data_IF_522145499329
#
_entry.id   IF_522145499329
#
_cell.length_a   1.000
_cell.length_b   1.000
_cell.length_c   1.000
_cell.angle_alpha   90.00
_cell.angle_beta   90.00
_cell.angle_gamma   90.00
#
_symmetry.space_group_name_H-M   'P 1'
#
loop_
_entity.id
_entity.type
_entity.pdbx_description
1 polymer ?
#
# COMPACT_ATOMS: atom_id res chain seq x y z
N UNK A 1 -4.84 -43.87 -32.91
CA UNK A 1 -5.44 -43.41 -34.13
C UNK A 1 -6.96 -43.74 -34.19
N UNK A 2 -7.89 -42.46 -34.90
CA UNK A 2 -9.08 -42.48 -34.94
C UNK A 2 -9.49 -41.46 -35.57
N UNK A 3 -9.13 -40.41 -36.37
CA UNK A 3 -9.62 -38.55 -36.85
C UNK A 3 -11.33 -38.84 -37.14
N UNK A 4 -12.47 -38.52 -36.72
CA UNK A 4 -13.03 -38.16 -37.55
C UNK A 4 -13.92 -36.27 -36.97
N UNK A 5 -14.11 -35.86 -38.58
CA UNK A 5 -13.98 -34.19 -38.21
C UNK A 5 -15.19 -33.70 -38.64
N UNK A 6 -15.90 -32.24 -38.14
CA UNK A 6 -17.08 -31.81 -38.37
C UNK A 6 -18.25 -31.96 -37.57
N UNK A 7 -18.95 -30.93 -36.60
CA UNK A 7 -19.67 -29.81 -37.29
C UNK A 7 -19.54 -28.25 -36.50
N UNK A 8 -19.40 -27.82 -37.25
CA UNK A 8 -19.64 -25.96 -37.06
C UNK A 8 -20.45 -26.04 -37.13
N UNK A 9 -21.45 -25.71 -36.11
CA UNK A 9 -22.44 -25.03 -35.83
C UNK A 9 -22.58 -23.65 -34.79
N UNK A 10 -22.48 -22.39 -36.28
CA UNK A 10 -22.99 -20.95 -35.98
C UNK A 10 -24.52 -20.69 -35.58
N UNK A 11 -24.73 -20.61 -34.32
CA UNK A 11 -25.90 -20.66 -33.65
C UNK A 11 -25.32 -20.40 -31.63
N UNK A 12 -25.69 -19.24 -30.83
CA UNK A 12 -26.32 -18.03 -31.49
C UNK A 12 -26.18 -17.06 -29.96
N UNK A 13 -25.43 -15.75 -30.01
CA UNK A 13 -25.60 -14.93 -28.85
C UNK A 13 -26.67 -14.63 -27.97
N UNK A 14 -26.60 -14.85 -26.83
CA UNK A 14 -27.60 -14.53 -26.01
C UNK A 14 -27.37 -14.88 -24.49
N UNK A 15 -26.64 -14.05 -23.96
CA UNK A 15 -25.99 -13.77 -22.82
C UNK A 15 -27.44 -13.08 -21.49
N UNK A 16 -27.78 -13.82 -20.86
CA UNK A 16 -28.96 -12.78 -20.11
C UNK A 16 -28.25 -12.34 -18.10
N UNK A 17 -27.44 -11.34 -18.30
CA UNK A 17 -27.02 -11.11 -16.75
C UNK A 17 -28.27 -10.53 -16.10
N UNK A 18 -28.92 -10.88 -15.09
CA UNK A 18 -29.27 -10.05 -13.97
C UNK A 18 -28.49 -9.45 -13.53
N UNK A 19 -28.85 -7.97 -13.12
CA UNK A 19 -28.31 -6.97 -12.05
C UNK A 19 -29.11 -5.82 -12.50
N UNK A 20 -29.83 -5.75 -11.12
CA UNK A 20 -30.41 -4.30 -10.71
C UNK A 20 -29.24 -3.67 -9.93
N UNK A 21 -28.52 -2.94 -10.87
CA UNK A 21 -28.09 -1.53 -9.91
C UNK A 21 -28.15 -0.54 -10.33
N UNK A 22 -28.70 0.63 -9.67
CA UNK A 22 -29.48 2.02 -10.31
C UNK A 22 -28.40 2.98 -10.67
N UNK A 23 -28.36 3.15 -11.65
CA UNK A 23 -27.11 4.36 -11.95
C UNK A 23 -27.67 5.76 -11.71
N UNK A 24 -26.98 6.48 -10.77
CA UNK A 24 -27.25 8.32 -10.62
C UNK A 24 -27.02 8.84 -11.70
N UNK A 25 -27.22 9.39 -12.22
CA UNK A 25 -26.97 10.63 -13.44
C UNK A 25 -26.97 11.72 -13.44
N UNK A 26 -25.40 12.24 -13.47
CA UNK A 26 -25.39 14.17 -13.49
C UNK A 26 -26.33 14.25 -15.13
N UNK A 27 -26.24 15.50 -14.44
CA UNK A 27 -27.42 16.09 -15.42
C UNK A 27 -27.01 16.61 -17.17
N UNK A 28 -25.93 16.24 -17.21
CA UNK A 28 -25.27 16.15 -18.95
C UNK A 28 -25.32 14.61 -19.42
N UNK A 29 -25.79 13.63 -19.01
CA UNK A 29 -26.52 12.44 -19.61
C UNK A 29 -25.09 10.84 -19.37
N UNK A 30 -24.08 11.72 -18.50
CA UNK A 30 -22.74 10.76 -18.95
C UNK A 30 -23.14 10.16 -17.56
N UNK A 31 -22.41 8.58 -17.73
CA UNK A 31 -22.35 8.02 -16.64
C UNK A 31 -20.58 8.53 -16.10
N UNK A 32 -20.80 9.04 -14.93
CA UNK A 32 -19.04 9.20 -13.96
C UNK A 32 -18.95 8.14 -13.85
N UNK A 33 -17.93 7.41 -14.62
CA UNK A 33 -16.88 6.62 -14.52
C UNK A 33 -16.09 7.07 -12.89
N UNK A 34 -16.49 6.04 -11.39
CA UNK A 34 -15.38 6.87 -10.31
C UNK A 34 -14.13 6.62 -11.41
N UNK A 35 -13.35 8.08 -11.75
CA UNK A 35 -12.29 7.87 -12.22
C UNK A 35 -11.52 8.76 -11.15
N UNK A 36 -10.73 8.09 -10.61
CA UNK A 36 -9.84 7.87 -10.12
C UNK A 36 -8.51 8.92 -11.32
N UNK A 37 -8.91 9.90 -11.73
CA UNK A 37 -8.04 11.06 -12.33
C UNK A 37 -6.75 10.96 -11.78
N UNK A 38 -6.15 10.35 -12.47
CA UNK A 38 -4.74 10.36 -12.17
C UNK A 38 -4.07 11.80 -13.51
N UNK A 39 -3.67 12.82 -12.51
CA UNK A 39 -2.09 12.57 -13.21
C UNK A 39 -1.48 12.65 -10.98
N UNK A 40 -1.28 11.21 -10.76
CA UNK A 40 -0.85 10.62 -9.44
C UNK A 40 0.02 10.04 -9.73
N UNK A 41 0.93 10.47 -11.27
CA UNK A 41 2.28 9.68 -11.49
C UNK A 41 3.43 10.12 -11.20
N UNK A 42 3.41 11.12 -10.20
CA UNK A 42 5.03 11.88 -10.31
C UNK A 42 5.38 12.84 -8.88
N UNK A 43 4.15 12.19 -7.81
CA UNK A 43 4.56 12.79 -6.91
C UNK A 43 4.25 12.05 -5.46
N UNK A 44 5.12 11.15 -4.86
CA UNK A 44 4.87 10.06 -3.43
C UNK A 44 5.44 10.51 -2.68
N UNK A 45 5.22 10.31 -1.51
CA UNK A 45 6.34 9.55 -0.10
C UNK A 45 6.44 8.38 -0.32
N UNK A 46 7.69 7.47 -0.23
CA UNK A 46 7.90 6.13 -0.14
C UNK A 46 8.81 6.13 1.43
N UNK A 47 8.41 5.44 2.44
CA UNK A 47 9.10 4.75 3.29
C UNK A 47 9.55 3.67 3.04
N UNK A 48 11.03 3.35 3.49
CA UNK A 48 12.35 2.24 3.18
C UNK A 48 13.00 2.20 4.57
N UNK A 49 12.88 1.18 4.89
CA UNK A 49 13.73 0.24 6.02
C UNK A 49 15.31 0.10 5.57
N UNK A 50 16.25 0.43 6.57
CA UNK A 50 17.60 -0.28 5.94
C UNK A 50 17.71 -1.67 6.45
N UNK A 51 16.92 -1.94 7.65
CA UNK A 51 16.99 -3.31 8.20
C UNK A 51 15.76 -3.00 8.98
N UNK A 52 14.66 -4.17 8.91
CA UNK A 52 12.89 -4.27 9.32
C UNK A 52 13.03 -5.16 10.57
N UNK A 53 13.71 -5.73 11.13
CA UNK A 53 13.95 -6.81 11.91
C UNK A 53 15.37 -6.87 13.17
N UNK A 54 15.46 -6.97 13.92
CA UNK A 54 16.16 -6.80 15.22
C UNK A 54 15.88 -7.72 15.97
N UNK A 55 17.00 -9.35 16.17
CA UNK A 55 16.42 -9.86 17.57
C UNK A 55 17.15 -9.38 18.76
N UNK A 56 16.50 -9.36 19.91
CA UNK A 56 17.66 -9.13 21.32
C UNK A 56 18.06 -9.79 21.93
N UNK A 57 17.70 -11.20 21.30
CA UNK A 57 17.99 -12.10 21.76
C UNK A 57 17.45 -12.74 23.61
N UNK A 58 18.58 -13.10 23.95
CA UNK A 58 18.03 -13.10 25.64
C UNK A 58 18.09 -12.12 26.22
N UNK A 59 16.47 -11.36 26.42
CA UNK A 59 16.88 -10.25 27.62
C UNK A 59 16.29 -10.82 29.18
N UNK A 60 16.96 -9.88 30.01
CA UNK A 60 16.30 -10.17 31.63
C UNK A 60 15.59 -9.47 31.88
N UNK A 61 14.26 -10.00 32.73
CA UNK A 61 13.36 -9.09 33.14
C UNK A 61 14.18 -7.93 33.87
N UNK A 62 12.92 -6.25 33.35
CA UNK A 62 13.76 -5.30 33.90
C UNK A 62 14.70 -5.10 33.60
N UNK A 63 15.50 -5.21 32.51
CA UNK A 63 16.47 -4.75 31.71
C UNK A 63 16.08 -4.13 30.43
N UNK A 64 16.50 -2.79 30.53
CA UNK A 64 16.05 -2.01 29.32
C UNK A 64 17.23 -2.21 28.06
N UNK A 65 16.53 -2.62 26.74
CA UNK A 65 17.36 -2.47 25.68
C UNK A 65 16.91 -1.33 24.09
N UNK A 66 17.45 -1.32 23.68
CA UNK A 66 16.99 -0.35 22.70
C UNK A 66 18.06 -0.47 21.57
N UNK A 67 16.86 -0.37 20.22
CA UNK A 67 17.86 -0.34 18.55
C UNK A 67 17.20 0.28 18.30
N UNK A 68 18.29 1.17 17.14
CA UNK A 68 18.08 2.30 15.81
C UNK A 68 17.97 1.39 14.61
N UNK A 69 16.54 1.41 14.58
CA UNK A 69 15.87 1.45 13.09
C UNK A 69 16.34 2.50 12.16
N UNK A 70 17.02 2.33 11.31
CA UNK A 70 17.08 3.27 10.03
C UNK A 70 16.60 3.30 9.11
N UNK A 71 15.63 4.17 8.26
CA UNK A 71 14.41 4.20 7.56
C UNK A 71 14.66 5.40 6.17
N UNK A 72 14.79 5.51 5.22
CA UNK A 72 15.02 6.54 3.96
C UNK A 72 13.53 6.92 3.54
N UNK A 73 13.58 8.19 3.14
CA UNK A 73 12.21 8.30 2.36
C UNK A 73 12.90 8.28 0.56
N UNK A 74 12.35 6.91 0.01
CA UNK A 74 12.88 7.06 -1.58
C UNK A 74 11.75 7.65 -2.41
N UNK A 75 10.81 8.24 -1.54
CA UNK A 75 10.23 8.82 -2.47
C UNK A 75 10.64 10.46 -3.29
N UNK A 76 9.94 11.36 -3.79
CA UNK A 76 10.11 12.51 -4.48
C UNK A 76 9.50 13.53 -3.95
N UNK A 77 8.59 13.39 -2.57
CA UNK A 77 8.18 14.21 -2.19
C UNK A 77 8.36 14.54 -0.33
N UNK A 78 8.42 15.45 0.50
CA UNK A 78 8.64 14.75 1.40
C UNK A 78 7.91 13.90 2.77
N UNK A 79 8.67 12.95 3.40
CA UNK A 79 7.61 12.10 4.06
C UNK A 79 7.35 12.80 5.44
N UNK A 80 6.24 12.56 5.77
CA UNK A 80 5.91 13.15 7.02
C UNK A 80 5.32 11.83 7.89
N UNK A 81 5.76 11.71 8.94
CA UNK A 81 5.64 10.69 10.42
C UNK A 81 4.85 11.34 11.20
N UNK A 82 3.00 10.98 11.06
CA UNK A 82 2.06 11.25 11.79
C UNK A 82 2.08 10.77 12.93
N UNK A 83 2.50 9.65 13.45
CA UNK A 83 2.60 8.78 14.29
C UNK A 83 3.19 7.45 14.64
N UNK A 84 3.65 7.20 15.47
CA UNK A 84 4.31 6.24 15.51
C UNK A 84 3.60 4.87 16.49
N UNK A 85 2.88 4.19 16.44
CA UNK A 85 2.41 3.24 17.33
C UNK A 85 2.88 1.52 17.47
N UNK A 86 3.20 1.51 18.64
CA UNK A 86 4.10 -0.02 19.27
C UNK A 86 2.55 -0.76 18.71
N UNK A 87 2.47 -2.13 18.26
CA UNK A 87 1.95 -3.60 18.28
C UNK A 87 2.08 -3.54 19.28
N UNK A 88 2.96 -3.31 20.20
CA UNK A 88 2.42 -4.35 21.87
C UNK A 88 3.67 -3.59 22.73
N UNK A 89 2.27 -2.52 24.12
CA UNK A 89 2.63 -2.18 24.97
C UNK A 89 3.42 -1.85 25.82
N UNK A 90 4.43 -2.86 25.56
CA UNK A 90 5.99 -2.38 26.48
C UNK A 90 7.00 -1.98 25.80
N UNK A 91 6.61 -0.95 23.97
CA UNK A 91 7.98 -0.85 23.46
C UNK A 91 7.41 0.60 23.96
N UNK A 92 8.65 1.89 23.48
CA UNK A 92 8.76 2.97 23.64
C UNK A 92 9.01 3.43 22.30
N UNK A 93 8.37 3.50 20.90
CA UNK A 93 9.10 4.16 19.57
C UNK A 93 9.21 5.55 19.65
N UNK A 94 9.99 5.98 19.02
CA UNK A 94 10.69 7.59 19.15
C UNK A 94 11.04 7.85 17.55
N UNK A 95 11.04 8.59 17.06
CA UNK A 95 11.89 9.19 15.69
C UNK A 95 12.82 10.80 15.76
N UNK A 96 13.92 10.33 14.87
CA UNK A 96 14.61 11.30 15.28
C UNK A 96 14.27 12.78 14.51
N UNK A 97 13.38 12.20 13.36
CA UNK A 97 12.56 13.51 12.59
C UNK A 97 11.10 13.27 12.01
N UNK A 98 10.03 14.02 12.07
CA UNK A 98 8.80 13.77 11.72
C UNK A 98 8.52 14.18 10.25
N UNK A 99 9.61 14.95 9.78
CA UNK A 99 9.60 15.19 7.80
C UNK A 99 11.00 14.52 7.87
N UNK A 100 11.01 13.77 6.58
CA UNK A 100 12.38 13.55 6.03
C UNK A 100 12.10 13.95 4.62
N UNK A 101 13.13 14.65 4.00
CA UNK A 101 13.17 14.70 2.78
C UNK A 101 13.22 13.90 1.47
N UNK A 102 12.89 14.38 0.51
CA UNK A 102 13.15 12.91 -0.70
C UNK A 102 15.28 12.77 -0.55
N UNK A 103 15.55 11.41 -0.34
CA UNK A 103 16.72 10.64 -0.07
C UNK A 103 17.27 10.76 1.21
N UNK A 104 16.32 11.46 2.35
CA UNK A 104 16.82 11.71 3.69
C UNK A 104 16.64 10.73 4.29
N UNK A 105 17.76 9.83 5.19
CA UNK A 105 17.69 9.16 6.41
C UNK A 105 17.00 9.40 7.72
N UNK A 106 16.45 8.57 8.52
CA UNK A 106 15.65 9.03 9.50
C UNK A 106 16.19 7.96 10.44
N UNK A 107 15.78 8.29 11.92
CA UNK A 107 16.15 6.80 12.90
C UNK A 107 14.70 6.66 13.11
N UNK A 108 14.16 5.62 13.92
CA UNK A 108 13.31 5.24 14.79
C UNK A 108 14.17 4.56 15.70
N UNK A 109 14.11 4.70 17.09
CA UNK A 109 14.38 4.07 18.03
C UNK A 109 13.36 3.71 19.19
N UNK A 110 13.63 2.37 19.43
CA UNK A 110 12.55 1.44 19.84
C UNK A 110 13.08 1.02 21.56
#
# INVERSE_FOLDING_TARGET
>A
MRRVIFIFSLFGTMAIAPSCNHPVKDDDGRLKKSEYVGDAKDKYANLEYVEDFHDFGTVKQGEIVSYAFTFRNTGNIPLVVKDVIAGCGCTKPTVSAKIVKPNEQAIMEV
#
